data_IF_254174839566
#
_entry.id   IF_254174839566
#
_cell.length_a   1.000
_cell.length_b   1.000
_cell.length_c   1.000
_cell.angle_alpha   90.00
_cell.angle_beta   90.00
_cell.angle_gamma   90.00
#
_symmetry.space_group_name_H-M   'P 1'
#
loop_
_entity.id
_entity.type
_entity.pdbx_description
1 polymer ?
#
# COMPACT_ATOMS: atom_id res chain seq x y z
N UNK A 1 -16.19 6.89 -3.18
CA UNK A 1 -14.92 6.10 -3.10
C UNK A 1 -14.17 7.06 -1.84
N UNK A 2 -13.33 6.18 -0.78
CA UNK A 2 -13.41 6.59 0.60
C UNK A 2 -11.75 7.54 0.21
N UNK A 3 -11.33 8.24 1.15
CA UNK A 3 -10.28 9.09 1.04
C UNK A 3 -9.37 8.38 1.77
N UNK A 4 -8.07 8.26 1.35
CA UNK A 4 -6.85 7.58 1.18
C UNK A 4 -7.03 7.66 2.84
N UNK A 5 -6.61 9.09 3.82
CA UNK A 5 -6.29 9.44 4.69
C UNK A 5 -7.44 8.49 5.78
N UNK A 6 -8.55 8.09 5.23
CA UNK A 6 -9.49 7.55 6.32
C UNK A 6 -8.82 6.10 6.28
N UNK A 7 -9.06 5.43 4.91
CA UNK A 7 -8.20 3.88 4.37
C UNK A 7 -6.67 4.06 5.73
N UNK A 8 -5.79 4.92 5.52
CA UNK A 8 -4.84 4.87 6.37
C UNK A 8 -4.57 4.41 8.11
N UNK A 9 -6.02 5.52 7.92
CA UNK A 9 -6.16 5.26 9.77
C UNK A 9 -6.96 4.12 10.00
N UNK A 10 -6.96 3.76 9.36
CA UNK A 10 -7.96 2.01 9.46
C UNK A 10 -6.91 0.85 9.46
N UNK A 11 -5.97 0.82 8.93
CA UNK A 11 -4.19 -0.26 8.59
C UNK A 11 -3.65 0.57 9.87
N UNK A 12 -3.33 1.82 10.46
CA UNK A 12 -2.90 1.99 11.79
C UNK A 12 -3.82 1.41 12.86
N UNK A 13 -5.14 1.79 12.78
CA UNK A 13 -6.20 1.01 13.66
C UNK A 13 -5.84 -0.80 13.57
N UNK A 14 -5.03 -1.26 13.32
CA UNK A 14 -5.35 -2.84 13.06
C UNK A 14 -5.90 -3.35 12.24
N UNK A 15 -6.53 -2.64 11.35
CA UNK A 15 -7.76 -3.15 10.37
C UNK A 15 -6.87 -4.27 9.12
N UNK A 16 -7.18 -5.06 9.04
CA UNK A 16 -6.47 -5.75 7.88
C UNK A 16 -7.39 -6.65 6.69
N UNK A 17 -8.97 -5.99 6.94
CA UNK A 17 -9.78 -5.91 5.83
C UNK A 17 -9.65 -4.88 4.76
N UNK A 18 -9.23 -5.11 3.89
CA UNK A 18 -8.73 -3.84 2.61
C UNK A 18 -9.25 -4.64 1.34
N UNK A 19 -9.81 -3.77 0.86
CA UNK A 19 -9.41 -4.32 -0.84
C UNK A 19 -8.89 -3.91 -1.80
N UNK A 20 -7.74 -4.97 -2.26
CA UNK A 20 -6.29 -4.73 -2.95
C UNK A 20 -6.79 -3.44 -3.71
N UNK A 21 -8.02 -2.55 -3.95
CA UNK A 21 -7.19 -1.39 -4.96
C UNK A 21 -7.44 -0.56 -4.28
N UNK A 22 -8.25 -0.58 -2.96
CA UNK A 22 -7.84 0.31 -1.53
C UNK A 22 -6.54 0.85 -0.85
N UNK A 23 -5.48 -0.48 -0.93
CA UNK A 23 -4.96 -0.99 -0.37
C UNK A 23 -3.82 0.12 -1.59
N UNK A 24 -3.64 -0.52 -3.12
CA UNK A 24 -2.68 0.21 -3.84
C UNK A 24 -3.20 1.90 -3.85
N UNK A 25 -4.75 2.32 -3.97
CA UNK A 25 -4.20 3.77 -4.10
C UNK A 25 -3.71 4.73 -2.75
N UNK A 26 -3.74 4.31 -1.31
CA UNK A 26 -2.66 4.31 -0.49
C UNK A 26 -1.30 3.82 -0.65
N UNK A 27 -0.80 3.15 -1.00
CA UNK A 27 0.65 2.86 -1.17
C UNK A 27 0.88 4.15 -2.26
N UNK A 28 -0.14 4.35 -3.72
CA UNK A 28 0.50 5.78 -4.67
C UNK A 28 0.41 7.03 -3.76
N UNK A 29 -0.64 7.19 -2.59
CA UNK A 29 -0.39 8.53 -1.69
C UNK A 29 0.77 8.81 -0.95
N UNK A 30 1.34 7.13 -0.48
CA UNK A 30 2.52 7.55 -0.21
C UNK A 30 3.95 7.93 -1.32
N UNK A 31 3.39 7.93 -2.40
CA UNK A 31 4.64 8.55 -3.50
C UNK A 31 5.17 6.95 -4.24
N UNK A 32 4.58 5.79 -3.96
CA UNK A 32 4.60 4.84 -4.43
C UNK A 32 4.25 4.42 -5.91
N UNK A 33 4.94 4.34 -6.77
CA UNK A 33 4.40 4.52 -8.52
C UNK A 33 4.87 2.45 -8.63
N UNK A 34 4.03 2.30 -9.70
CA UNK A 34 3.96 1.47 -10.17
C UNK A 34 4.93 1.34 -10.99
N UNK A 35 5.46 0.43 -11.11
CA UNK A 35 7.00 0.37 -12.44
C UNK A 35 6.44 -1.35 -13.08
N UNK A 36 5.69 -2.07 -12.75
CA UNK A 36 5.90 -3.35 -13.70
C UNK A 36 4.26 -4.01 -13.01
N UNK A 37 3.64 -4.77 -14.11
CA UNK A 37 2.04 -5.52 -13.88
C UNK A 37 2.77 -7.03 -14.59
N UNK A 38 2.62 -8.19 -14.45
CA UNK A 38 2.38 -9.31 -14.18
C UNK A 38 1.27 -10.23 -14.12
N UNK A 39 0.18 -10.20 -14.45
CA UNK A 39 -0.48 -10.61 -13.83
C UNK A 39 -1.44 -9.83 -13.05
N UNK A 40 -2.01 -10.95 -11.65
CA UNK A 40 -2.36 -9.81 -10.41
C UNK A 40 -1.10 -9.65 -9.43
N UNK A 41 0.33 -9.74 -9.81
CA UNK A 41 1.43 -9.11 -9.54
C UNK A 41 1.83 -7.86 -9.74
N UNK A 42 1.41 -6.79 -8.75
CA UNK A 42 2.64 -5.06 -8.85
C UNK A 42 3.51 -5.10 -8.38
N UNK A 43 4.53 -4.45 -9.02
CA UNK A 43 5.45 -3.83 -8.82
C UNK A 43 5.67 -2.78 -7.82
N UNK A 44 5.90 -1.91 -7.10
CA UNK A 44 5.83 -0.59 -6.72
C UNK A 44 7.21 -0.09 -6.05
N UNK A 45 7.64 1.07 -6.22
CA UNK A 45 8.90 1.55 -6.00
C UNK A 45 8.95 2.97 -5.48
N UNK A 46 9.42 3.43 -4.41
CA UNK A 46 9.15 4.42 -3.82
C UNK A 46 10.84 5.42 -4.42
N UNK A 47 11.38 6.75 -4.55
CA UNK A 47 12.65 7.61 -4.62
C UNK A 47 13.54 7.34 -2.97
N UNK A 48 13.04 7.03 -2.34
CA UNK A 48 13.41 6.96 -0.65
C UNK A 48 13.22 5.33 0.07
N UNK A 49 12.77 4.15 -0.77
CA UNK A 49 12.62 3.10 -0.44
C UNK A 49 13.59 2.36 -1.19
N UNK A 50 15.25 1.78 -0.89
CA UNK A 50 15.66 1.00 -1.78
C UNK A 50 15.43 -0.24 -2.41
N UNK A 51 14.35 -1.10 -1.65
CA UNK A 51 13.73 -1.95 -2.76
C UNK A 51 12.32 -2.19 -3.38
N UNK A 52 12.58 -2.63 -4.13
CA UNK A 52 11.36 -2.38 -4.87
C UNK A 52 10.13 -3.54 -3.85
N UNK A 53 8.48 -3.14 -3.81
CA UNK A 53 7.44 -3.25 -3.16
C UNK A 53 6.24 -4.38 -3.78
N UNK A 54 6.44 -5.35 -3.93
CA UNK A 54 5.82 -6.38 -4.75
C UNK A 54 4.68 -6.82 -4.02
N UNK A 55 3.32 -6.46 -4.46
CA UNK A 55 2.28 -6.87 -3.71
C UNK A 55 1.02 -7.45 -5.16
N UNK A 56 0.18 -7.97 -4.28
CA UNK A 56 -0.81 -9.12 -5.11
C UNK A 56 -2.29 -9.15 -4.01
N UNK A 57 -3.38 -9.65 -5.02
CA UNK A 57 -3.97 -9.83 -3.79
C UNK A 57 -3.98 -11.42 -3.61
N UNK A 58 -5.82 -11.25 -2.62
CA UNK A 58 -5.56 -12.94 -2.46
C UNK A 58 -6.88 -12.85 -3.33
N UNK A 59 -7.20 -14.21 -3.20
CA UNK A 59 -8.37 -15.00 -4.12
C UNK A 59 -10.01 -14.18 -4.07
N UNK A 60 -9.72 -13.51 -3.08
CA UNK A 60 -11.10 -12.55 -2.82
C UNK A 60 -11.28 -11.03 -2.39
N UNK A 61 -9.98 -10.70 -3.49
CA UNK A 61 -9.49 -9.11 -4.19
C UNK A 61 -9.06 -8.49 -3.12
N UNK A 62 -9.08 -9.12 -1.79
CA UNK A 62 -8.16 -7.86 -0.28
C UNK A 62 -6.81 -8.06 -0.94
N UNK A 63 -6.17 -7.02 -0.22
CA UNK A 63 -4.57 -7.16 0.21
C UNK A 63 -4.36 -8.25 1.18
N UNK A 64 -3.19 -8.75 1.03
CA UNK A 64 -3.02 -9.48 1.77
C UNK A 64 -2.23 -9.23 2.86
N UNK A 65 -3.11 -9.38 3.97
CA UNK A 65 -2.60 -8.83 5.80
C UNK A 65 -1.47 -8.43 6.16
N UNK A 66 -0.39 -9.23 5.45
CA UNK A 66 1.17 -9.37 5.94
C UNK A 66 2.04 -7.67 4.94
N UNK A 67 1.33 -7.65 3.68
CA UNK A 67 1.45 -6.60 2.55
C UNK A 67 1.22 -5.07 3.41
N UNK A 68 -0.02 -5.31 4.73
CA UNK A 68 -0.22 -4.16 4.66
C UNK A 68 1.12 -4.04 6.33
N UNK A 69 1.07 -4.87 7.17
CA UNK A 69 1.94 -4.73 7.74
C UNK A 69 3.40 -4.50 7.21
N UNK A 70 3.76 -4.73 6.17
CA UNK A 70 5.28 -4.54 5.03
C UNK A 70 5.39 -3.05 5.24
N UNK A 71 4.41 -2.57 4.40
CA UNK A 71 3.72 -1.16 4.13
C UNK A 71 4.15 -0.57 5.53
N UNK A 72 3.09 -0.78 6.39
CA UNK A 72 3.48 0.18 7.72
C UNK A 72 4.80 0.35 8.19
N UNK A 73 5.56 -1.10 8.09
CA UNK A 73 6.94 -0.97 8.54
C UNK A 73 7.70 0.30 7.34
N UNK A 74 7.53 0.38 6.40
CA UNK A 74 7.94 0.88 5.26
C UNK A 74 7.64 2.66 5.77
N UNK A 75 6.53 2.62 5.75
CA UNK A 75 6.30 4.14 6.38
C UNK A 75 7.04 4.64 7.49
N UNK A 76 7.02 3.96 8.53
CA UNK A 76 7.68 4.21 9.83
C UNK A 76 9.68 3.84 9.51
N UNK A 77 9.80 3.41 8.86
CA UNK A 77 11.34 3.55 8.60
C UNK A 77 11.82 4.34 7.46
N UNK A 78 10.84 4.88 7.10
CA UNK A 78 11.93 6.05 5.65
C UNK A 78 11.18 7.09 6.18
N UNK A 79 10.39 7.35 7.46
CA UNK A 79 9.45 8.64 7.64
C UNK A 79 8.45 9.01 6.30
N UNK A 80 8.09 8.38 5.85
CA UNK A 80 7.29 8.29 4.41
C UNK A 80 5.56 9.03 5.27
N UNK A 81 5.39 10.03 4.36
CA UNK A 81 4.01 10.99 4.61
C UNK A 81 3.33 10.98 3.32
N UNK A 82 1.84 10.58 3.67
CA UNK A 82 0.33 11.14 2.66
C UNK A 82 0.64 12.28 2.28
N UNK A 83 0.81 11.89 0.73
CA UNK A 83 0.24 13.13 0.47
C UNK A 83 -1.16 13.84 0.73
N UNK A 84 -1.70 14.78 0.36
CA UNK A 84 -3.21 15.24 0.46
C UNK A 84 -3.86 14.88 -1.15
N UNK A 85 -4.99 14.83 -0.61
CA UNK A 85 -5.71 14.43 -1.82
C UNK A 85 -6.05 15.60 -2.47
#
# INVERSE_FOLDING_TARGET
MVKRSKLFVRMLSGSRDLRFEDFVRVLEGFGFELRRTSGSHRVFVHRDVPRPFPVQPRSDGKAKPYQIDQFLKLIEQHDLELSED
#
